data_IF_069356105234
#
_entry.id   IF_069356105234
#
_cell.length_a   1.000
_cell.length_b   1.000
_cell.length_c   1.000
_cell.angle_alpha   90.00
_cell.angle_beta   90.00
_cell.angle_gamma   90.00
#
_symmetry.space_group_name_H-M   'P 1'
#
loop_
_entity.id
_entity.type
_entity.pdbx_description
1 polymer ?
#
# COMPACT_ATOMS: atom_id res chain seq x y z
N UNK A 1 -29.38 34.67 -17.37
CA UNK A 1 -28.31 34.19 -18.64
C UNK A 1 -28.03 35.59 -19.51
N UNK A 2 -26.95 35.89 -19.02
CA UNK A 2 -26.35 37.18 -20.13
C UNK A 2 -25.41 37.94 -19.69
N UNK A 3 -24.84 37.02 -18.76
CA UNK A 3 -23.59 37.90 -17.52
C UNK A 3 -22.66 37.63 -18.99
N UNK A 4 -22.31 36.97 -19.27
CA UNK A 4 -21.17 36.62 -19.94
C UNK A 4 -20.78 37.70 -21.42
N UNK A 5 -21.84 38.01 -21.82
CA UNK A 5 -21.70 38.42 -22.95
C UNK A 5 -21.65 40.58 -23.27
N UNK A 6 -22.43 40.90 -21.76
CA UNK A 6 -22.03 41.90 -21.22
C UNK A 6 -20.27 42.50 -21.16
N UNK A 7 -20.26 41.40 -20.52
CA UNK A 7 -18.43 41.53 -20.32
C UNK A 7 -17.40 41.22 -21.77
N UNK A 8 -18.20 40.53 -22.33
CA UNK A 8 -17.13 40.69 -24.07
C UNK A 8 -17.28 42.04 -24.32
N UNK A 9 -17.93 42.54 -24.36
CA UNK A 9 -18.24 44.04 -24.75
C UNK A 9 -17.67 45.00 -24.27
N UNK A 10 -17.45 44.96 -22.88
CA UNK A 10 -16.90 46.35 -22.09
C UNK A 10 -15.52 46.15 -21.75
N UNK A 11 -14.50 44.64 -22.22
CA UNK A 11 -13.05 44.78 -22.42
C UNK A 11 -12.67 44.40 -21.48
N UNK A 12 -13.40 43.97 -20.38
CA UNK A 12 -12.94 42.97 -19.17
C UNK A 12 -12.89 41.98 -18.95
N UNK A 13 -12.95 41.35 -20.36
CA UNK A 13 -13.04 39.53 -19.97
C UNK A 13 -11.85 39.17 -21.23
N UNK A 14 -10.98 38.58 -20.64
CA UNK A 14 -9.88 37.87 -21.99
C UNK A 14 -10.01 36.75 -22.28
N UNK A 15 -10.52 36.90 -23.83
CA UNK A 15 -10.86 35.52 -24.36
C UNK A 15 -9.98 34.73 -24.58
N UNK A 16 -8.83 35.20 -24.82
CA UNK A 16 -7.64 34.34 -25.26
C UNK A 16 -7.30 33.32 -23.86
N UNK A 17 -7.04 33.78 -22.94
CA UNK A 17 -6.56 33.13 -21.62
C UNK A 17 -7.76 32.88 -20.56
N UNK A 18 -8.84 33.65 -21.28
CA UNK A 18 -9.98 33.16 -20.48
C UNK A 18 -10.33 33.72 -18.90
N UNK A 19 -8.75 34.63 -18.45
CA UNK A 19 -8.77 35.37 -17.28
C UNK A 19 -9.78 36.74 -17.58
N UNK A 20 -10.41 37.12 -15.97
CA UNK A 20 -11.16 38.05 -16.10
C UNK A 20 -10.36 39.42 -15.33
N UNK A 21 -10.37 40.65 -16.57
CA UNK A 21 -9.45 41.49 -15.81
C UNK A 21 -9.61 42.57 -14.77
N UNK A 22 -11.11 42.33 -14.36
CA UNK A 22 -11.55 43.61 -13.22
C UNK A 22 -10.49 43.43 -11.64
N UNK A 23 -11.19 45.00 -11.41
CA UNK A 23 -10.12 45.39 -9.91
C UNK A 23 -10.87 44.42 -9.10
N UNK A 24 -9.81 44.14 -7.61
CA UNK A 24 -10.27 43.32 -6.91
C UNK A 24 -11.02 43.19 -6.18
N UNK A 25 -12.22 42.77 -6.09
CA UNK A 25 -13.45 43.24 -4.88
C UNK A 25 -13.07 41.93 -4.17
N UNK A 26 -12.45 42.41 -3.11
CA UNK A 26 -12.17 41.87 -1.61
C UNK A 26 -12.85 40.80 -1.52
N UNK A 27 -12.79 39.74 -1.74
CA UNK A 27 -12.81 38.46 -1.78
C UNK A 27 -11.70 37.90 -2.11
N UNK A 28 -11.07 37.49 -0.84
CA UNK A 28 -10.14 36.28 -1.11
C UNK A 28 -9.74 35.43 -2.28
N UNK A 29 -8.92 35.30 -3.23
CA UNK A 29 -8.21 35.17 -4.29
C UNK A 29 -7.78 33.73 -3.15
N UNK A 30 -8.50 32.76 -4.13
CA UNK A 30 -7.80 31.45 -3.24
C UNK A 30 -6.62 30.62 -4.18
N UNK A 31 -5.58 31.73 -3.78
CA UNK A 31 -4.14 30.87 -3.76
C UNK A 31 -4.06 30.62 -2.84
N UNK A 32 -4.25 28.81 -3.20
CA UNK A 32 -4.34 27.72 -2.74
C UNK A 32 -2.11 27.77 -3.05
N UNK A 33 -1.71 28.09 -2.43
CA UNK A 33 -0.69 27.37 -2.43
C UNK A 33 -0.34 25.83 -2.25
N UNK A 34 0.22 25.23 -3.11
CA UNK A 34 -0.16 23.68 -3.11
C UNK A 34 0.93 23.60 -2.17
N UNK A 35 0.13 23.30 -0.78
CA UNK A 35 1.06 23.10 0.08
C UNK A 35 0.85 21.51 -0.13
N UNK A 36 2.35 20.72 -0.06
CA UNK A 36 2.23 19.48 -0.85
C UNK A 36 1.55 18.61 0.17
N UNK A 37 0.44 18.98 -0.42
CA UNK A 37 -1.02 17.73 0.46
C UNK A 37 -0.30 16.21 0.37
N UNK A 38 -0.40 15.72 1.41
CA UNK A 38 0.31 14.46 1.97
C UNK A 38 -0.92 13.87 0.43
N UNK A 39 -0.26 13.44 -0.66
CA UNK A 39 -1.20 12.21 -1.63
C UNK A 39 -0.48 10.86 -1.06
N UNK A 40 -2.02 10.69 -0.45
CA UNK A 40 -2.23 9.18 0.17
C UNK A 40 -1.89 8.45 -0.98
N UNK A 41 -0.38 7.78 -0.46
CA UNK A 41 0.06 7.29 -1.50
C UNK A 41 -0.82 5.74 -2.62
N UNK A 42 -1.37 5.85 -3.40
CA UNK A 42 -2.27 5.42 -4.32
C UNK A 42 -1.42 3.95 -4.41
N UNK A 43 -2.18 2.75 -3.66
CA UNK A 43 -2.29 2.06 -4.06
C UNK A 43 -0.95 0.72 -3.94
N UNK A 44 -0.21 0.88 -2.68
CA UNK A 44 -0.12 -0.82 -2.12
C UNK A 44 -0.80 -1.65 -2.60
N UNK A 45 -1.14 -2.41 -3.21
CA UNK A 45 -2.23 -4.26 -3.77
C UNK A 45 -2.29 -4.46 -2.51
N UNK A 46 -3.72 -4.31 -2.30
CA UNK A 46 -4.14 -5.19 -1.11
C UNK A 46 -3.40 -6.66 -0.49
N UNK A 47 -2.58 -6.40 0.62
CA UNK A 47 -2.03 -7.77 1.11
C UNK A 47 -2.54 -8.87 1.15
N UNK A 48 -2.49 -9.73 0.06
CA UNK A 48 -3.32 -10.73 0.54
C UNK A 48 -3.67 -11.61 1.94
N UNK A 49 -4.65 -12.09 2.14
CA UNK A 49 -5.17 -12.08 3.57
C UNK A 49 -4.22 -13.62 4.00
N UNK A 50 -3.68 -14.26 3.44
CA UNK A 50 -2.72 -15.30 3.49
C UNK A 50 -1.41 -14.56 3.82
N UNK A 51 -0.93 -13.82 3.12
CA UNK A 51 0.16 -12.83 3.47
C UNK A 51 0.12 -12.05 4.75
N UNK A 52 -0.56 -11.54 5.15
CA UNK A 52 -1.19 -10.78 6.40
C UNK A 52 -1.37 -12.10 7.81
N UNK A 53 -1.74 -13.16 7.28
CA UNK A 53 -1.67 -14.23 8.09
C UNK A 53 -0.28 -14.79 8.67
N UNK A 54 0.40 -14.91 7.52
CA UNK A 54 1.83 -15.52 7.79
C UNK A 54 2.64 -14.40 8.39
N UNK A 55 2.54 -12.90 8.17
CA UNK A 55 2.96 -12.43 8.50
C UNK A 55 3.29 -11.63 9.84
N UNK A 56 1.49 -12.10 10.36
CA UNK A 56 1.34 -11.98 11.80
C UNK A 56 1.99 -13.05 12.75
N UNK A 57 1.93 -13.93 12.30
CA UNK A 57 2.28 -14.97 12.83
C UNK A 57 3.82 -14.98 13.09
N UNK A 58 4.42 -14.55 12.31
CA UNK A 58 6.17 -14.69 11.93
C UNK A 58 6.32 -12.98 13.31
N UNK A 59 5.78 -12.59 13.01
CA UNK A 59 6.13 -10.87 13.81
C UNK A 59 5.47 -11.67 15.40
N UNK A 60 4.29 -11.77 15.85
CA UNK A 60 4.13 -12.57 17.09
C UNK A 60 4.57 -13.30 17.47
N UNK A 61 6.12 -13.96 16.77
CA UNK A 61 7.00 -14.81 17.45
C UNK A 61 8.69 -13.98 17.13
N UNK A 62 8.47 -12.83 17.36
CA UNK A 62 10.06 -12.13 17.12
C UNK A 62 10.39 -12.12 15.09
N UNK A 63 10.33 -12.85 14.33
CA UNK A 63 10.82 -13.09 13.18
C UNK A 63 10.11 -11.76 12.26
N UNK A 64 11.66 -11.13 11.17
CA UNK A 64 11.68 -10.31 10.51
C UNK A 64 10.97 -10.79 9.84
N UNK A 65 10.58 -10.01 8.38
CA UNK A 65 10.15 -10.27 7.09
C UNK A 65 11.02 -10.89 5.93
N UNK A 66 12.08 -10.54 6.17
CA UNK A 66 13.21 -11.85 5.39
C UNK A 66 13.70 -13.35 6.19
N UNK A 67 13.56 -13.13 7.40
CA UNK A 67 13.57 -14.55 8.52
C UNK A 67 12.02 -15.02 7.91
N UNK A 68 11.23 -14.66 7.73
CA UNK A 68 10.02 -15.00 7.09
C UNK A 68 10.26 -15.88 6.29
N UNK A 69 10.41 -15.27 4.31
CA UNK A 69 10.70 -16.04 3.78
C UNK A 69 11.24 -16.73 3.69
N UNK A 70 12.10 -16.76 4.65
CA UNK A 70 13.32 -17.84 4.18
C UNK A 70 12.96 -19.67 5.08
N UNK A 71 12.14 -18.87 6.21
CA UNK A 71 11.54 -20.04 7.33
C UNK A 71 10.18 -20.72 6.38
N UNK A 72 9.28 -19.84 5.96
CA UNK A 72 8.49 -20.38 4.55
C UNK A 72 9.33 -21.52 3.18
N UNK A 73 10.27 -20.70 2.57
CA UNK A 73 11.20 -21.60 1.99
C UNK A 73 11.52 -23.10 2.61
N UNK A 74 12.17 -23.18 3.86
CA UNK A 74 12.45 -24.20 4.58
C UNK A 74 11.42 -25.07 5.30
N UNK A 75 10.41 -24.96 5.38
CA UNK A 75 9.35 -24.97 5.99
C UNK A 75 8.47 -26.05 4.26
N UNK A 76 8.54 -26.07 3.34
CA UNK A 76 8.07 -25.88 2.15
C UNK A 76 9.28 -26.87 1.33
N UNK A 77 10.34 -26.92 1.54
CA UNK A 77 11.05 -27.72 1.39
C UNK A 77 10.68 -28.94 1.98
N UNK A 78 11.23 -29.05 3.24
CA UNK A 78 10.76 -29.96 4.01
C UNK A 78 9.26 -30.66 3.96
N UNK A 79 8.50 -30.08 3.28
CA UNK A 79 7.53 -31.09 2.49
C UNK A 79 7.56 -31.72 1.11
N UNK A 80 8.60 -31.63 0.81
CA UNK A 80 8.99 -31.83 -0.76
C UNK A 80 8.92 -31.13 -1.65
N UNK A 81 8.85 -29.68 -1.34
CA UNK A 81 8.68 -29.23 -2.65
C UNK A 81 10.03 -28.81 -2.71
N UNK A 82 10.73 -29.35 -4.21
CA UNK A 82 11.87 -29.24 -4.55
C UNK A 82 12.19 -27.60 -5.41
N UNK A 83 10.82 -27.21 -6.20
CA UNK A 83 10.97 -25.97 -6.96
C UNK A 83 9.76 -25.39 -6.34
N UNK A 84 10.36 -23.97 -5.92
CA UNK A 84 8.85 -23.69 -4.70
C UNK A 84 8.65 -22.28 -5.63
N UNK A 85 7.05 -22.64 -5.93
CA UNK A 85 6.16 -21.81 -6.40
C UNK A 85 6.58 -20.24 -5.55
N UNK A 86 5.89 -19.29 -6.93
CA UNK A 86 5.99 -17.49 -6.47
C UNK A 86 5.47 -17.76 -5.07
N UNK A 87 6.30 -16.81 -4.32
CA UNK A 87 6.05 -16.11 -2.74
C UNK A 87 4.40 -15.84 -2.18
N UNK A 88 3.74 -15.13 -3.14
CA UNK A 88 2.53 -14.76 -3.20
C UNK A 88 1.49 -16.65 -3.24
N UNK A 89 1.93 -17.75 -3.93
CA UNK A 89 1.88 -18.73 -3.96
C UNK A 89 2.03 -19.65 -2.48
N UNK A 90 3.26 -19.58 -2.52
CA UNK A 90 3.50 -20.40 -0.82
C UNK A 90 3.12 -19.92 0.12
N UNK A 91 2.58 -18.55 0.36
CA UNK A 91 1.67 -17.86 1.47
C UNK A 91 0.43 -18.67 1.18
N UNK A 92 0.23 -18.80 -0.11
CA UNK A 92 -1.69 -19.13 0.26
C UNK A 92 -1.76 -20.54 0.36
N UNK A 93 -0.46 -21.71 -0.28
CA UNK A 93 -0.64 -22.97 0.23
C UNK A 93 -0.27 -23.28 1.75
N UNK A 94 0.62 -22.45 2.43
CA UNK A 94 0.37 -22.69 3.58
C UNK A 94 -0.43 -22.38 4.77
N UNK A 95 -1.25 -21.10 4.14
CA UNK A 95 -2.62 -20.62 4.80
C UNK A 95 -3.54 -21.70 4.92
N UNK A 96 -3.37 -22.28 3.61
CA UNK A 96 -5.02 -22.96 3.34
C UNK A 96 -4.36 -24.35 3.51
N UNK A 97 -3.54 -25.19 3.85
CA UNK A 97 -3.34 -26.78 3.91
C UNK A 97 -2.69 -26.51 5.14
N UNK A 98 -1.33 -26.13 5.55
CA UNK A 98 -0.89 -26.32 6.30
C UNK A 98 -0.33 -25.25 7.84
N UNK A 99 -1.54 -24.33 7.81
CA UNK A 99 -1.67 -23.78 8.85
C UNK A 99 -1.30 -23.88 10.53
N UNK A 100 -1.80 -24.93 10.90
CA UNK A 100 -1.42 -25.47 11.81
C UNK A 100 -0.15 -25.74 11.97
N UNK A 101 0.53 -26.89 11.15
CA UNK A 101 2.09 -27.42 10.87
C UNK A 101 2.64 -26.05 10.81
N UNK A 102 2.71 -25.47 10.28
CA UNK A 102 3.25 -23.92 10.22
C UNK A 102 3.62 -23.81 11.59
N UNK A 103 2.30 -23.30 11.99
CA UNK A 103 2.36 -22.78 13.88
C UNK A 103 3.67 -23.68 14.39
N UNK A 104 3.42 -24.71 14.73
CA UNK A 104 4.15 -25.64 15.70
C UNK A 104 5.56 -25.33 14.96
N UNK A 105 5.81 -25.35 13.73
CA UNK A 105 6.86 -25.59 13.19
C UNK A 105 7.92 -24.37 13.49
N UNK A 106 6.64 -23.04 13.71
CA UNK A 106 7.73 -21.36 14.03
C UNK A 106 8.20 -22.22 15.73
N UNK A 107 7.39 -22.57 16.43
CA UNK A 107 7.55 -22.48 17.35
C UNK A 107 8.96 -23.66 18.17
N UNK A 108 8.64 -24.56 16.99
CA UNK A 108 10.18 -25.06 17.05
C UNK A 108 11.50 -24.23 16.93
N UNK A 109 11.21 -23.35 16.07
CA UNK A 109 12.47 -22.33 15.48
C UNK A 109 12.30 -21.22 16.38
N UNK A 110 11.55 -20.97 17.22
CA UNK A 110 11.74 -20.34 18.25
C UNK A 110 12.71 -21.08 19.46
N UNK A 111 12.53 -21.76 19.86
CA UNK A 111 12.80 -22.93 20.94
C UNK A 111 14.56 -23.02 20.47
N UNK A 112 14.72 -23.56 19.44
CA UNK A 112 16.21 -23.91 18.61
C UNK A 112 16.81 -22.48 18.90
N UNK A 113 16.29 -21.47 18.52
CA UNK A 113 16.92 -20.03 18.63
C UNK A 113 17.32 -19.73 20.77
N UNK A 114 16.54 -20.03 21.55
CA UNK A 114 16.95 -20.50 22.92
C UNK A 114 17.51 -20.98 23.50
N UNK A 115 18.23 -22.12 22.84
CA UNK A 115 19.01 -23.50 23.26
C UNK A 115 20.29 -22.97 22.87
N UNK A 116 20.53 -21.76 21.91
CA UNK A 116 22.26 -21.70 21.38
C UNK A 116 22.49 -20.19 22.06
#
# INVERSE_FOLDING_TARGET
MGEIADSLISGEFDCITGEYLGDAVGYPRTYVREAHGYVPSFGKKPSSKANVCITNMCKDRGFDNRQKIELVAKFLHGKGYEQLPKLGRQYKIIFNEYKSEFKRFLVEQVKQRSNE
#
